data_IF_126225233584
#
_entry.id   IF_126225233584
#
_cell.length_a   1.000
_cell.length_b   1.000
_cell.length_c   1.000
_cell.angle_alpha   90.00
_cell.angle_beta   90.00
_cell.angle_gamma   90.00
#
_symmetry.space_group_name_H-M   'P 1'
#
loop_
_entity.id
_entity.type
_entity.pdbx_description
1 polymer ?
#
# COMPACT_ATOMS: atom_id res chain seq x y z
N UNK A 1 2.90 -10.77 40.17
CA UNK A 1 3.41 -9.85 39.24
C UNK A 1 2.96 -10.58 37.62
N UNK A 2 2.43 -9.92 37.21
CA UNK A 2 1.77 -9.91 35.55
C UNK A 2 3.08 -9.83 34.60
N UNK A 3 3.75 -10.93 34.02
CA UNK A 3 4.52 -10.74 32.65
C UNK A 3 3.76 -10.07 31.56
N UNK A 4 4.42 -9.20 31.23
CA UNK A 4 4.23 -8.39 29.87
C UNK A 4 5.11 -9.04 29.34
N UNK A 5 4.39 -10.51 28.09
CA UNK A 5 5.37 -10.47 27.39
C UNK A 5 5.19 -9.66 26.16
N UNK A 6 6.76 -8.43 26.25
CA UNK A 6 7.08 -7.69 25.13
C UNK A 6 6.71 -8.96 23.78
N UNK A 7 6.25 -8.54 22.64
CA UNK A 7 6.55 -9.32 21.64
C UNK A 7 7.23 -8.52 20.58
N UNK A 8 8.55 -9.19 21.12
CA UNK A 8 9.69 -8.95 20.29
C UNK A 8 10.14 -9.79 18.88
N UNK A 9 9.07 -11.01 18.47
CA UNK A 9 9.42 -11.63 17.41
C UNK A 9 7.98 -10.70 16.47
N UNK A 10 8.83 -10.46 15.55
CA UNK A 10 8.34 -9.69 13.79
C UNK A 10 7.47 -10.77 13.46
N UNK A 11 5.72 -10.82 13.14
CA UNK A 11 5.12 -11.89 12.69
C UNK A 11 4.59 -11.71 11.34
N UNK A 12 4.31 -12.81 10.35
CA UNK A 12 3.32 -12.92 9.30
C UNK A 12 2.52 -11.34 9.07
N UNK A 13 1.72 -11.94 10.02
CA UNK A 13 0.63 -10.74 10.60
C UNK A 13 0.81 -9.54 10.51
N UNK A 14 2.21 -9.07 11.50
CA UNK A 14 2.44 -7.89 11.99
C UNK A 14 3.25 -7.23 10.26
N UNK A 15 3.82 -8.29 9.82
CA UNK A 15 4.70 -7.47 7.73
C UNK A 15 3.86 -7.73 7.20
N UNK A 16 2.74 -8.34 7.13
CA UNK A 16 1.54 -7.88 5.75
C UNK A 16 0.76 -6.81 6.80
N UNK A 17 0.49 -6.63 7.82
CA UNK A 17 -0.21 -5.36 8.30
C UNK A 17 1.07 -3.69 7.91
N UNK A 18 2.10 -4.27 8.43
CA UNK A 18 3.09 -3.37 7.90
C UNK A 18 3.03 -2.66 6.51
N UNK A 19 2.91 -4.13 5.58
CA UNK A 19 3.17 -3.77 4.48
C UNK A 19 2.04 -3.07 3.45
N UNK A 20 0.66 -3.50 4.24
CA UNK A 20 0.05 -2.94 3.68
C UNK A 20 -0.44 -1.11 3.91
N UNK A 21 -0.01 -1.13 5.13
CA UNK A 21 0.13 0.36 5.60
C UNK A 21 1.28 1.05 4.83
N UNK A 22 2.21 0.55 4.46
CA UNK A 22 2.87 1.16 3.83
C UNK A 22 2.62 1.58 1.56
N UNK A 23 1.55 0.80 1.21
CA UNK A 23 1.02 0.62 0.25
C UNK A 23 -0.61 1.78 -0.03
N UNK A 24 -0.92 1.86 1.58
CA UNK A 24 -2.22 2.58 1.67
C UNK A 24 -1.50 4.37 1.81
N UNK A 25 0.13 4.87 2.06
CA UNK A 25 0.55 5.63 2.39
C UNK A 25 0.95 5.81 0.88
N UNK A 26 1.60 4.79 0.02
CA UNK A 26 2.02 4.95 -0.99
C UNK A 26 1.67 5.32 -2.55
N UNK A 27 0.15 4.64 -2.21
CA UNK A 27 -1.01 4.94 -3.49
C UNK A 27 -1.15 6.10 -3.41
N UNK A 28 -1.50 7.00 -1.97
CA UNK A 28 -1.95 8.18 -1.92
C UNK A 28 -1.15 8.90 -2.16
N UNK A 29 0.14 9.15 -2.47
CA UNK A 29 1.42 9.83 -2.47
C UNK A 29 1.36 9.86 -4.01
N UNK A 30 1.33 8.61 -4.78
CA UNK A 30 1.29 9.09 -6.42
C UNK A 30 0.10 9.44 -6.78
N UNK A 31 -1.11 9.40 -6.44
CA UNK A 31 -2.33 9.99 -6.16
C UNK A 31 -2.22 11.40 -6.83
N UNK A 32 -1.66 11.79 -5.29
CA UNK A 32 -1.18 13.37 -5.41
C UNK A 32 -0.40 13.87 -6.01
N UNK A 33 0.81 13.23 -5.98
CA UNK A 33 2.26 13.56 -6.92
C UNK A 33 1.91 13.63 -8.72
N UNK A 34 0.93 12.88 -8.94
CA UNK A 34 0.63 13.12 -10.26
C UNK A 34 -0.70 13.78 -10.69
N UNK A 35 -1.39 14.23 -9.60
CA UNK A 35 -2.31 15.06 -9.86
C UNK A 35 -3.60 14.39 -10.79
N UNK A 36 -3.76 13.26 -10.35
CA UNK A 36 -4.87 12.48 -10.45
C UNK A 36 -6.15 12.69 -9.99
N UNK A 37 -5.92 13.31 -8.62
CA UNK A 37 -7.37 13.73 -8.07
C UNK A 37 -6.73 15.23 -7.88
N UNK A 38 -7.86 16.47 -7.31
CA UNK A 38 -7.77 17.43 -7.04
C UNK A 38 -6.87 17.57 -5.61
N UNK A 39 -6.09 18.23 -5.51
CA UNK A 39 -4.84 18.51 -4.43
C UNK A 39 -6.02 19.17 -2.98
N UNK A 40 -7.08 19.79 -3.18
CA UNK A 40 -8.12 20.05 -2.00
C UNK A 40 -8.75 18.78 -1.40
N UNK A 41 -8.78 17.69 -2.26
CA UNK A 41 -9.05 16.37 -2.04
C UNK A 41 -8.52 16.00 -0.88
N UNK A 42 -7.08 16.24 -0.43
CA UNK A 42 -6.04 15.89 0.25
C UNK A 42 -6.10 16.45 1.58
N UNK A 43 -5.74 16.02 2.98
CA UNK A 43 -5.18 16.24 4.11
C UNK A 43 -4.11 15.27 4.17
N UNK A 44 -3.11 16.70 4.79
CA UNK A 44 -1.62 16.40 5.92
C UNK A 44 -2.15 15.31 6.98
N UNK A 45 -1.25 14.02 7.35
CA UNK A 45 -1.37 13.03 7.98
C UNK A 45 0.22 12.80 8.44
N UNK A 46 0.49 13.13 9.87
CA UNK A 46 1.78 13.02 10.35
C UNK A 46 2.23 11.04 11.20
N UNK A 47 3.00 10.94 9.89
CA UNK A 47 2.75 9.32 10.11
C UNK A 47 4.58 9.22 10.03
N UNK A 48 5.72 8.27 10.85
CA UNK A 48 6.47 8.24 11.02
C UNK A 48 7.75 9.17 10.81
N UNK A 49 7.07 9.85 11.74
CA UNK A 49 7.84 11.50 11.60
C UNK A 49 8.02 12.28 10.10
N UNK A 50 7.38 11.68 9.72
CA UNK A 50 6.64 12.81 7.97
C UNK A 50 5.37 13.17 7.81
N UNK A 51 4.93 14.26 7.32
CA UNK A 51 3.72 14.58 6.61
C UNK A 51 3.32 13.95 5.45
N UNK A 52 2.59 13.03 5.99
CA UNK A 52 1.83 12.47 4.20
C UNK A 52 0.57 12.83 3.79
N UNK A 53 0.52 12.92 2.80
CA UNK A 53 -1.15 13.38 2.45
C UNK A 53 -1.94 12.06 1.71
N UNK A 54 -3.25 12.37 2.32
CA UNK A 54 -4.09 11.13 2.06
C UNK A 54 -5.47 11.96 1.84
N UNK A 55 -5.90 11.19 0.94
CA UNK A 55 -7.12 11.37 0.30
C UNK A 55 -8.37 11.76 1.85
N UNK A 56 -9.28 12.50 1.35
CA UNK A 56 -10.27 12.55 2.03
C UNK A 56 -11.71 12.49 1.45
N UNK A 57 -11.45 11.98 0.03
CA UNK A 57 -12.81 11.57 -0.82
C UNK A 57 -12.75 10.33 -0.49
N UNK A 58 -13.92 9.72 0.01
CA UNK A 58 -14.44 8.66 0.80
C UNK A 58 -14.97 7.63 -0.47
N UNK A 59 -14.98 7.82 -1.30
CA UNK A 59 -15.43 6.99 -2.57
C UNK A 59 -13.86 6.37 -3.01
N UNK A 60 -12.48 7.19 -2.87
CA UNK A 60 -11.17 6.90 -3.01
C UNK A 60 -10.88 6.15 -1.71
N UNK A 61 -11.46 6.09 -0.72
CA UNK A 61 -10.94 5.51 0.42
C UNK A 61 -11.44 4.41 0.32
N UNK A 62 -12.37 4.20 -0.11
CA UNK A 62 -12.76 3.10 0.30
C UNK A 62 -12.66 2.02 -1.44
N UNK A 63 -12.23 2.83 -2.25
CA UNK A 63 -11.84 1.85 -3.12
C UNK A 63 -10.55 1.51 -2.74
N UNK A 64 -9.67 2.40 -2.44
CA UNK A 64 -8.10 1.60 -2.26
C UNK A 64 -8.38 1.05 -0.52
N UNK A 65 -9.16 0.97 0.56
CA UNK A 65 -9.28 0.26 1.14
C UNK A 65 -9.85 -1.70 1.16
N UNK A 66 -10.45 -1.04 -0.43
CA UNK A 66 -11.05 -2.61 -0.88
C UNK A 66 -9.99 -3.58 -1.40
N UNK A 67 -8.98 -2.95 -1.99
CA UNK A 67 -7.62 -3.41 -2.67
C UNK A 67 -6.68 -3.84 -1.32
N UNK A 68 -6.11 -2.72 -0.05
CA UNK A 68 -5.53 -3.27 0.58
C UNK A 68 -5.91 -4.46 1.89
N UNK A 69 -7.48 -4.69 1.65
CA UNK A 69 -8.11 -5.54 2.02
C UNK A 69 -7.61 -6.95 1.35
N UNK A 70 -7.61 -7.13 0.59
CA UNK A 70 -7.45 -8.33 -0.54
C UNK A 70 -5.89 -8.64 -0.53
N UNK A 71 -5.10 -7.44 -0.63
CA UNK A 71 -3.66 -7.55 -0.80
C UNK A 71 -3.13 -7.88 0.66
N UNK A 72 -3.72 -7.52 1.51
CA UNK A 72 -3.20 -8.15 2.99
C UNK A 72 -3.70 -9.52 3.15
N UNK A 73 -5.17 -10.26 2.34
CA UNK A 73 -4.96 -11.76 2.22
C UNK A 73 -4.08 -12.41 1.54
N UNK A 74 -3.38 -11.45 0.59
CA UNK A 74 -2.49 -12.56 -0.05
C UNK A 74 -1.34 -12.45 0.27
N UNK A 75 -0.67 -11.11 0.84
CA UNK A 75 0.51 -11.27 2.08
C UNK A 75 0.28 -12.53 3.11
N UNK A 76 -0.84 -12.90 3.66
CA UNK A 76 -0.69 -13.65 4.91
C UNK A 76 -0.68 -15.19 4.24
N UNK A 77 -1.38 -14.95 2.75
CA UNK A 77 -1.16 -16.40 2.06
C UNK A 77 -0.14 -16.77 1.15
N UNK A 78 0.92 -15.97 1.12
CA UNK A 78 2.08 -15.60 0.41
C UNK A 78 1.71 -15.91 -0.96
N UNK A 79 0.42 -15.38 -1.74
CA UNK A 79 0.17 -15.60 -2.71
C UNK A 79 0.17 -13.94 -3.74
N UNK A 80 1.03 -13.11 -3.58
CA UNK A 80 1.25 -11.93 -3.91
C UNK A 80 2.76 -11.80 -3.71
N UNK A 81 2.63 -11.81 -5.21
CA UNK A 81 4.68 -11.31 -6.13
C UNK A 81 4.56 -10.12 -6.50
N UNK A 82 3.85 -9.25 -6.93
CA UNK A 82 3.92 -8.20 -7.82
C UNK A 82 2.63 -7.39 -7.41
N UNK A 83 2.88 -5.93 -6.93
CA UNK A 83 1.36 -4.85 -7.07
C UNK A 83 2.31 -3.94 -8.22
N UNK A 84 1.21 -3.98 -9.16
CA UNK A 84 1.54 -2.62 -10.30
C UNK A 84 0.50 -1.93 -10.50
N UNK A 85 0.95 -0.63 -10.27
CA UNK A 85 0.24 0.59 -10.50
C UNK A 85 0.16 1.24 -11.72
N UNK A 86 -1.20 1.43 -12.70
CA UNK A 86 -0.91 2.00 -13.99
C UNK A 86 -1.57 3.05 -13.69
N UNK A 87 -0.78 4.31 -14.38
CA UNK A 87 -1.19 5.29 -14.76
C UNK A 87 -0.92 5.85 -16.42
N UNK A 88 -2.62 5.68 -17.09
CA UNK A 88 -2.73 5.72 -18.22
C UNK A 88 -3.92 7.01 -18.47
N UNK A 89 -3.55 7.46 -19.86
CA UNK A 89 -4.19 8.47 -20.86
C UNK A 89 -5.61 8.14 -20.92
N UNK A 90 -6.60 8.66 -20.24
CA UNK A 90 -8.33 8.46 -20.57
C UNK A 90 -8.81 8.26 -21.49
N UNK A 91 -8.24 9.02 -22.64
CA UNK A 91 -8.53 9.25 -23.65
C UNK A 91 -8.29 8.21 -24.85
N UNK A 92 -6.72 8.01 -24.67
CA UNK A 92 -6.11 7.50 -25.63
C UNK A 92 -5.80 5.84 -25.19
N UNK A 93 -5.93 5.59 -24.12
CA UNK A 93 -5.36 4.41 -23.24
C UNK A 93 -3.87 4.36 -23.19
N UNK A 94 -3.37 5.10 -23.83
CA UNK A 94 -2.05 4.73 -23.57
C UNK A 94 -1.54 4.83 -21.99
N UNK A 95 -0.51 4.04 -21.61
CA UNK A 95 0.36 3.83 -20.54
C UNK A 95 1.21 4.70 -20.42
N UNK A 96 0.99 5.89 -19.50
CA UNK A 96 1.91 6.88 -19.18
C UNK A 96 3.15 6.05 -18.31
N UNK A 97 2.44 5.98 -17.01
CA UNK A 97 3.64 5.73 -15.94
C UNK A 97 3.35 3.89 -15.57
N UNK A 98 4.27 3.29 -15.34
CA UNK A 98 3.81 1.90 -14.38
C UNK A 98 4.88 1.43 -13.36
N UNK A 99 4.05 1.92 -11.58
CA UNK A 99 4.88 1.79 -10.85
C UNK A 99 4.92 0.41 -10.66
N UNK A 100 5.96 -0.32 -10.31
CA UNK A 100 5.85 -2.05 -9.99
C UNK A 100 6.59 -1.87 -8.82
N UNK A 101 5.66 -2.79 -7.85
CA UNK A 101 6.11 -2.94 -6.72
C UNK A 101 6.65 -4.71 -6.17
N UNK A 102 7.68 -5.42 -6.39
CA UNK A 102 7.92 -6.69 -6.46
C UNK A 102 8.12 -7.19 -5.14
N UNK A 103 7.21 -8.39 -4.07
CA UNK A 103 7.03 -8.34 -2.73
C UNK A 103 7.53 -9.73 -3.06
N UNK A 104 8.68 -9.43 -1.87
CA UNK A 104 9.05 -11.25 -1.44
C UNK A 104 8.64 -11.68 -0.66
N UNK A 105 8.76 -12.83 -0.66
CA UNK A 105 8.10 -12.87 0.76
C UNK A 105 9.54 -14.15 1.50
N UNK A 106 9.80 -13.77 2.67
CA UNK A 106 10.56 -14.75 3.45
C UNK A 106 10.19 -16.36 3.49
N UNK A 107 11.27 -17.62 2.88
CA UNK A 107 10.86 -19.01 2.54
C UNK A 107 10.17 -19.56 1.33
N UNK A 108 10.50 -18.27 0.22
CA UNK A 108 10.52 -18.90 -0.94
C UNK A 108 12.01 -19.21 -1.04
N UNK A 109 12.39 -20.96 -1.60
CA UNK A 109 13.78 -20.65 -2.22
C UNK A 109 13.53 -20.43 -3.35
N UNK A 110 14.35 -19.22 -3.72
CA UNK A 110 14.64 -18.96 -5.21
C UNK A 110 15.08 -20.59 -6.02
N UNK A 111 14.34 -20.79 -6.76
CA UNK A 111 14.60 -22.13 -7.80
C UNK A 111 14.59 -21.51 -9.02
N UNK A 112 15.34 -20.42 -9.39
CA UNK A 112 15.74 -20.29 -10.50
C UNK A 112 15.57 -18.81 -11.47
#
# INVERSE_FOLDING_TARGET
MSKTESASAITLKGSADIVTEFFNYGINSIIYQRGIYPVESFSREDKYGLAILMTKDCELQTFIASILKQLRHWLMTKEVHRLVLVISNFHTKETLERWEFKIQCEGELDSG
#
